data_IF_486199593464
#
_entry.id   IF_486199593464
#
_cell.length_a   1.000
_cell.length_b   1.000
_cell.length_c   1.000
_cell.angle_alpha   90.00
_cell.angle_beta   90.00
_cell.angle_gamma   90.00
#
_symmetry.space_group_name_H-M   'P 1'
#
loop_
_entity.id
_entity.type
_entity.pdbx_description
1 polymer ?
#
# COMPACT_ATOMS: atom_id res chain seq x y z
N UNK A 1 34.68 -0.34 -18.51
CA UNK A 1 33.30 -0.09 -17.31
C UNK A 1 32.46 -1.43 -16.53
N UNK A 2 32.49 -1.66 -15.80
CA UNK A 2 32.35 -2.89 -15.35
C UNK A 2 30.48 -2.66 -14.93
N UNK A 3 29.21 -3.02 -15.64
CA UNK A 3 28.19 -3.07 -15.32
C UNK A 3 27.45 -3.45 -14.23
N UNK A 4 26.96 -2.51 -13.88
CA UNK A 4 26.53 -2.63 -12.24
C UNK A 4 24.89 -3.02 -12.48
N UNK A 5 24.64 -4.17 -11.59
CA UNK A 5 23.48 -4.90 -11.61
C UNK A 5 22.69 -4.50 -10.49
N UNK A 6 21.36 -4.24 -10.77
CA UNK A 6 20.12 -3.53 -9.94
C UNK A 6 19.71 -5.15 -9.30
N UNK A 7 19.73 -5.59 -7.71
CA UNK A 7 19.05 -6.03 -7.46
C UNK A 7 17.69 -5.64 -7.15
N UNK A 8 16.65 -6.60 -7.46
CA UNK A 8 15.35 -6.46 -7.02
C UNK A 8 14.72 -7.59 -6.22
N UNK A 9 14.44 -7.18 -4.84
CA UNK A 9 14.00 -8.00 -3.84
C UNK A 9 12.36 -8.11 -3.68
N UNK A 10 11.49 -8.93 -3.89
CA UNK A 10 10.31 -9.19 -3.46
C UNK A 10 9.68 -10.02 -2.63
N UNK A 11 9.23 -9.43 -1.23
CA UNK A 11 9.20 -10.06 -0.48
C UNK A 11 7.29 -10.26 -0.17
N UNK A 12 6.84 -11.39 -0.35
CA UNK A 12 5.19 -11.39 -0.48
C UNK A 12 4.46 -11.25 0.95
N UNK A 13 3.48 -11.02 0.63
CA UNK A 13 2.34 -11.82 1.87
C UNK A 13 3.23 -11.02 3.59
N UNK A 14 4.00 -10.32 3.58
CA UNK A 14 4.44 -10.20 4.94
C UNK A 14 3.22 -9.79 5.96
N UNK A 15 3.77 -10.40 7.15
CA UNK A 15 2.72 -10.37 8.25
C UNK A 15 1.42 -11.10 8.00
N UNK A 16 1.08 -12.45 7.23
CA UNK A 16 0.55 -13.42 7.04
C UNK A 16 0.58 -14.11 7.85
N UNK A 17 -0.62 -15.15 8.18
CA UNK A 17 -0.25 -15.88 9.23
C UNK A 17 0.93 -17.17 8.64
N UNK A 18 0.91 -17.15 8.01
CA UNK A 18 2.04 -18.56 6.88
C UNK A 18 3.75 -17.77 7.32
N UNK A 19 3.71 -16.86 8.04
CA UNK A 19 4.84 -16.40 8.59
C UNK A 19 5.61 -17.02 10.20
N UNK A 20 4.48 -17.52 10.65
CA UNK A 20 4.46 -18.50 11.69
C UNK A 20 4.65 -17.44 12.85
N UNK A 21 4.69 -16.32 12.35
CA UNK A 21 5.03 -15.40 13.99
C UNK A 21 3.65 -14.78 14.45
N UNK A 22 3.09 -14.41 15.39
CA UNK A 22 2.19 -13.54 16.44
C UNK A 22 2.04 -12.15 15.99
N UNK A 23 2.79 -11.73 14.91
CA UNK A 23 3.27 -10.44 14.78
C UNK A 23 1.80 -9.17 14.56
N UNK A 24 0.83 -9.81 13.96
CA UNK A 24 -0.50 -9.81 14.03
C UNK A 24 -1.29 -9.33 15.37
N UNK A 25 -1.63 -10.32 15.78
CA UNK A 25 -2.22 -10.95 16.94
C UNK A 25 -1.71 -10.91 18.49
N UNK A 26 -0.95 -10.55 18.72
CA UNK A 26 -0.40 -10.12 20.65
C UNK A 26 0.48 -8.99 20.53
N UNK A 27 0.23 -7.92 21.28
CA UNK A 27 0.88 -6.86 21.99
C UNK A 27 1.43 -7.62 23.52
N UNK A 28 2.37 -8.98 23.14
CA UNK A 28 2.73 -9.84 24.14
C UNK A 28 4.27 -9.40 24.05
N UNK A 29 4.92 -8.47 25.05
CA UNK A 29 5.60 -8.03 25.75
C UNK A 29 7.29 -7.92 25.23
N UNK A 30 7.69 -9.52 24.40
CA UNK A 30 9.03 -9.26 23.65
C UNK A 30 9.44 -9.05 22.55
N UNK A 31 8.37 -8.78 21.50
CA UNK A 31 8.68 -8.97 19.96
C UNK A 31 7.84 -7.92 19.54
N UNK A 32 7.47 -7.23 20.17
CA UNK A 32 6.21 -6.28 19.25
C UNK A 32 7.07 -5.63 18.23
N UNK A 33 8.48 -4.98 17.83
CA UNK A 33 8.85 -4.33 16.86
C UNK A 33 10.16 -5.06 16.43
N UNK A 34 10.29 -6.37 15.78
CA UNK A 34 11.18 -7.11 15.31
C UNK A 34 10.72 -7.02 13.74
N UNK A 35 10.07 -7.12 13.51
CA UNK A 35 9.22 -6.07 11.87
C UNK A 35 9.81 -4.95 11.83
N UNK A 36 9.66 -4.29 12.47
CA UNK A 36 10.02 -2.45 12.65
C UNK A 36 11.60 -2.57 12.20
N UNK A 37 12.30 -3.04 13.33
CA UNK A 37 13.31 -3.58 13.02
C UNK A 37 13.79 -4.13 11.76
N UNK A 38 13.07 -5.07 11.39
CA UNK A 38 13.98 -5.44 10.35
C UNK A 38 13.74 -4.68 9.08
N UNK A 39 12.16 -3.77 8.99
CA UNK A 39 11.70 -3.14 7.37
C UNK A 39 13.18 -1.89 8.06
N UNK A 40 13.64 -1.36 9.14
CA UNK A 40 14.18 -0.24 9.17
C UNK A 40 15.90 -0.69 8.41
N UNK A 41 16.01 -2.28 9.37
CA UNK A 41 17.56 -2.12 8.44
C UNK A 41 17.63 -2.67 6.80
N UNK A 42 16.24 -2.87 6.46
CA UNK A 42 16.42 -3.20 5.12
C UNK A 42 16.36 -1.78 4.29
N UNK A 43 15.81 -1.23 4.71
CA UNK A 43 15.91 0.12 4.34
C UNK A 43 16.90 0.85 4.25
N UNK A 44 17.84 0.56 5.12
CA UNK A 44 19.42 1.34 5.62
C UNK A 44 20.31 0.12 4.37
N UNK A 45 20.00 -0.90 3.81
CA UNK A 45 20.41 -1.71 3.23
C UNK A 45 20.11 -1.66 1.70
N UNK A 46 19.63 -1.25 1.12
CA UNK A 46 18.44 -0.46 0.37
C UNK A 46 18.80 0.94 0.00
N UNK A 47 19.14 1.91 1.10
CA UNK A 47 19.68 3.59 0.45
C UNK A 47 20.86 3.15 0.47
N UNK A 48 22.16 1.92 0.60
CA UNK A 48 23.36 2.30 0.58
C UNK A 48 23.76 1.14 -0.61
N UNK A 49 22.85 0.61 -1.81
CA UNK A 49 23.25 -0.48 -2.50
C UNK A 49 22.15 -0.07 -3.57
N UNK A 50 22.81 -0.67 -5.02
CA UNK A 50 21.91 -0.43 -6.05
C UNK A 50 20.54 -1.27 -6.27
N UNK A 51 19.94 -1.76 -5.10
CA UNK A 51 18.73 -2.39 -5.25
C UNK A 51 17.51 -1.75 -4.80
N UNK A 52 16.07 -2.35 -5.28
CA UNK A 52 14.94 -1.72 -4.95
C UNK A 52 13.83 -3.63 -4.35
N UNK A 53 13.15 -3.02 -3.53
CA UNK A 53 12.54 -3.96 -2.88
C UNK A 53 11.25 -3.45 -2.80
N UNK A 54 9.81 -4.44 -3.61
CA UNK A 54 9.11 -4.60 -3.02
C UNK A 54 8.35 -5.54 -2.18
N UNK A 55 7.62 -5.18 -1.51
CA UNK A 55 6.50 -5.60 0.15
C UNK A 55 5.37 -5.93 -0.27
N UNK A 56 4.57 -7.31 -0.27
CA UNK A 56 3.04 -6.58 -0.40
C UNK A 56 2.64 -7.28 1.10
N UNK A 57 1.43 -7.15 1.86
CA UNK A 57 1.18 -6.93 2.92
C UNK A 57 -0.65 -7.39 2.84
N UNK A 58 -1.47 -8.21 3.47
CA UNK A 58 -2.61 -8.16 3.51
C UNK A 58 -2.93 -7.82 4.75
N UNK A 59 -3.29 -6.04 4.96
CA UNK A 59 -3.53 -4.75 5.84
C UNK A 59 -4.74 -5.83 6.85
N UNK A 60 -5.43 -6.14 5.48
CA UNK A 60 -7.14 -6.27 6.55
C UNK A 60 -6.69 -7.80 7.52
N UNK A 61 -5.72 -8.60 7.31
CA UNK A 61 -5.47 -9.27 8.34
C UNK A 61 -4.76 -8.74 9.75
N UNK A 62 -4.60 -7.63 9.41
CA UNK A 62 -3.58 -7.09 11.00
C UNK A 62 -4.18 -6.57 11.53
N UNK A 63 -5.02 -6.36 12.75
CA UNK A 63 -5.74 -5.84 13.49
C UNK A 63 -4.80 -4.91 14.36
N UNK A 64 -3.69 -4.92 14.36
CA UNK A 64 -3.07 -3.46 15.05
C UNK A 64 -2.66 -2.72 14.12
N UNK A 65 -3.22 -1.40 13.97
CA UNK A 65 -3.15 -0.16 13.34
C UNK A 65 -1.50 -0.28 13.57
N UNK A 66 -1.02 0.30 14.71
CA UNK A 66 0.03 0.82 14.96
C UNK A 66 0.97 -0.20 14.33
N UNK A 67 1.24 -1.31 13.33
CA UNK A 67 1.94 -2.34 12.50
C UNK A 67 2.03 -1.60 11.15
N UNK A 68 0.86 -1.57 11.08
CA UNK A 68 0.13 -1.00 9.80
C UNK A 68 1.41 0.74 9.06
N UNK A 69 1.12 1.35 10.75
CA UNK A 69 1.68 2.93 10.61
C UNK A 69 3.08 3.04 10.84
N UNK A 70 3.40 1.92 11.49
CA UNK A 70 5.04 1.64 11.33
C UNK A 70 5.58 1.38 10.14
N UNK A 71 4.94 0.17 9.52
CA UNK A 71 5.04 -0.02 8.50
C UNK A 71 5.47 0.87 6.90
N UNK A 72 3.90 1.41 7.15
CA UNK A 72 3.41 2.72 6.02
C UNK A 72 5.13 3.94 6.40
N UNK A 73 5.29 3.95 7.55
CA UNK A 73 6.66 5.26 7.44
C UNK A 73 7.34 4.85 6.78
N UNK A 74 7.92 3.73 7.65
CA UNK A 74 9.51 2.92 6.73
C UNK A 74 9.49 2.86 5.35
N UNK A 75 8.62 2.73 4.41
CA UNK A 75 8.24 2.46 2.91
C UNK A 75 8.38 3.92 2.74
N UNK A 76 9.10 4.18 1.10
CA UNK A 76 9.88 4.91 0.93
C UNK A 76 8.58 5.23 -0.09
N UNK A 77 7.22 4.46 -0.92
CA UNK A 77 6.40 4.36 -1.87
C UNK A 77 5.29 3.35 -0.95
N UNK A 78 3.89 3.64 -0.65
CA UNK A 78 2.93 2.89 -0.20
C UNK A 78 1.56 3.49 -1.18
N UNK A 79 1.17 2.21 -1.73
CA UNK A 79 -0.04 1.54 -2.24
C UNK A 79 -1.00 0.89 -1.95
N UNK A 80 -2.50 0.97 -1.72
CA UNK A 80 -3.55 0.61 -1.24
C UNK A 80 -3.83 -0.54 -2.24
N UNK A 81 -4.63 -1.45 -2.37
CA UNK A 81 -5.31 -2.20 -3.12
C UNK A 81 -6.51 -1.97 -2.34
N UNK A 82 -7.62 -1.90 -3.05
CA UNK A 82 -8.98 -2.05 -2.17
C UNK A 82 -9.80 -2.81 -3.86
N UNK A 83 -10.38 -3.93 -3.23
CA UNK A 83 -11.28 -4.48 -4.34
C UNK A 83 -12.72 -4.25 -4.21
N UNK A 84 -13.71 -4.39 -5.01
CA UNK A 84 -14.55 -4.24 -5.39
C UNK A 84 -15.62 -5.72 -5.50
N UNK A 85 -14.96 -6.99 -5.72
CA UNK A 85 -15.22 -8.36 -5.24
C UNK A 85 -16.20 -8.10 -3.73
N UNK A 86 -17.15 -8.61 -3.26
CA UNK A 86 -18.12 -8.27 -2.42
C UNK A 86 -18.64 -7.19 -1.40
N UNK A 87 -18.25 -6.19 -2.62
CA UNK A 87 -18.47 -4.90 -2.18
C UNK A 87 -19.52 -4.59 -2.93
N UNK A 88 -20.75 -3.33 -1.97
CA UNK A 88 -21.70 -2.29 -3.12
C UNK A 88 -21.28 -1.65 -3.98
N UNK A 89 -20.02 -1.66 -4.15
CA UNK A 89 -19.42 -1.01 -5.68
C UNK A 89 -19.39 -1.93 -6.57
N UNK A 90 -19.01 -3.23 -6.29
CA UNK A 90 -19.47 -4.31 -7.89
C UNK A 90 -20.80 -4.08 -8.12
N UNK A 91 -22.03 -4.10 -7.49
CA UNK A 91 -22.94 -3.72 -8.08
C UNK A 91 -23.40 -2.07 -9.02
N UNK A 92 -22.29 -1.29 -8.70
CA UNK A 92 -22.46 0.12 -9.34
C UNK A 92 -22.43 -0.08 -11.06
N UNK A 93 -22.87 0.16 -11.66
CA UNK A 93 -22.82 0.32 -12.89
C UNK A 93 -21.33 1.89 -13.47
N UNK A 94 -20.98 2.01 -12.35
CA UNK A 94 -20.08 3.28 -12.87
C UNK A 94 -18.92 2.68 -13.01
N UNK A 95 -18.49 1.29 -12.09
CA UNK A 95 -17.59 0.15 -12.19
C UNK A 95 -17.50 -0.36 -12.63
N UNK A 96 -18.40 -0.93 -13.53
CA UNK A 96 -18.86 -1.96 -14.39
C UNK A 96 -16.84 -2.54 -15.05
N UNK A 97 -16.25 -1.89 -15.50
CA UNK A 97 -14.85 -2.21 -16.18
C UNK A 97 -14.03 -2.77 -15.60
N UNK A 98 -13.79 -2.07 -14.26
CA UNK A 98 -12.96 -2.56 -12.86
C UNK A 98 -13.17 -3.30 -12.07
N UNK A 99 -11.90 -3.42 -11.48
CA UNK A 99 -12.20 -4.82 -10.06
C UNK A 99 -11.73 -4.25 -9.10
N UNK A 100 -11.39 -3.12 -8.90
CA UNK A 100 -11.09 -2.19 -7.88
C UNK A 100 -10.37 -0.77 -7.61
N UNK A 101 -10.21 -0.04 -6.62
CA UNK A 101 -9.27 1.00 -6.61
C UNK A 101 -7.83 0.88 -5.98
N UNK A 102 -7.01 1.68 -6.67
CA UNK A 102 -5.48 1.88 -6.40
C UNK A 102 -5.52 3.20 -5.46
N UNK A 103 -4.94 2.92 -3.97
CA UNK A 103 -4.92 4.07 -3.78
C UNK A 103 -3.31 5.09 -2.91
N UNK A 104 -3.24 6.02 -3.21
CA UNK A 104 -1.25 5.99 -3.72
C UNK A 104 -1.44 6.79 -2.00
N UNK A 105 -1.13 6.18 -1.44
CA UNK A 105 -0.75 6.52 0.39
C UNK A 105 0.21 7.55 0.31
N UNK A 106 1.40 7.31 -0.38
CA UNK A 106 2.71 7.88 0.44
C UNK A 106 3.96 7.58 -1.22
N UNK A 107 4.12 8.98 -1.68
CA UNK A 107 4.87 8.73 -3.04
C UNK A 107 6.54 9.60 -2.48
N UNK A 108 7.25 9.66 -2.83
CA UNK A 108 8.53 10.04 -2.22
C UNK A 108 8.78 11.43 -2.96
N UNK A 109 8.46 12.43 -2.53
CA UNK A 109 9.01 13.72 -3.12
C UNK A 109 9.93 14.14 -3.69
N UNK A 110 10.34 13.66 -4.73
CA UNK A 110 11.48 14.17 -5.54
C UNK A 110 11.69 15.51 -5.94
N UNK A 111 12.55 16.47 -5.73
CA UNK A 111 12.11 17.65 -6.12
C UNK A 111 10.63 19.13 -6.17
N UNK A 112 9.98 18.38 -4.89
CA UNK A 112 8.88 19.34 -4.96
C UNK A 112 9.04 20.37 -3.73
N UNK A 113 9.02 21.48 -3.84
CA UNK A 113 8.82 22.49 -2.26
C UNK A 113 7.34 22.55 -2.40
N UNK A 114 6.39 22.07 -2.63
CA UNK A 114 4.96 22.19 -2.76
C UNK A 114 4.62 20.94 -2.64
N UNK A 115 3.12 21.02 -1.33
CA UNK A 115 2.53 19.82 -1.00
C UNK A 115 0.80 20.21 -1.95
N UNK A 116 1.32 19.25 -2.88
CA UNK A 116 -0.45 19.01 -4.00
C UNK A 116 -0.84 17.61 -2.68
N UNK A 117 -2.00 18.50 -1.87
CA UNK A 117 -2.39 17.24 -1.13
C UNK A 117 -3.52 17.22 -2.06
N UNK A 118 -3.88 17.94 -3.21
CA UNK A 118 -5.25 17.95 -3.28
C UNK A 118 -5.71 16.89 -4.62
N UNK A 119 -4.63 15.98 -5.11
CA UNK A 119 -5.43 15.11 -6.02
C UNK A 119 -4.45 13.90 -6.01
N UNK A 120 -4.49 13.23 -5.05
CA UNK A 120 -4.62 11.77 -5.45
C UNK A 120 -5.46 10.96 -6.15
N UNK A 121 -5.59 10.94 -7.42
CA UNK A 121 -6.45 10.66 -8.17
C UNK A 121 -7.25 9.38 -8.25
N UNK A 122 -8.20 9.06 -7.67
CA UNK A 122 -9.04 7.53 -7.83
C UNK A 122 -7.84 7.13 -9.15
N UNK A 123 -7.46 6.25 -8.84
CA UNK A 123 -6.43 5.51 -10.05
C UNK A 123 -7.63 3.83 -9.41
N UNK A 124 -8.04 3.21 -10.89
CA UNK A 124 -8.71 2.28 -11.29
C UNK A 124 -8.20 1.33 -11.94
N UNK A 125 -8.31 -0.18 -10.73
CA UNK A 125 -7.85 -1.15 -12.13
C UNK A 125 -8.63 -2.34 -12.54
N UNK A 126 -7.95 -2.44 -13.81
CA UNK A 126 -8.79 -4.19 -14.60
C UNK A 126 -7.61 -4.57 -14.67
N UNK A 127 -7.91 -6.25 -14.46
CA UNK A 127 -7.25 -7.37 -15.01
C UNK A 127 -8.31 -7.98 -16.00
N UNK A 128 -7.59 -7.96 -17.19
CA UNK A 128 -8.02 -8.56 -18.46
C UNK A 128 -6.87 -9.54 -18.82
N UNK A 129 -7.29 -10.99 -18.50
CA UNK A 129 -6.05 -11.85 -19.05
C UNK A 129 -5.08 -11.45 -18.19
N UNK A 130 -4.11 -11.23 -18.92
CA UNK A 130 -2.64 -11.35 -18.82
C UNK A 130 -2.33 -9.60 -18.66
N UNK A 131 -3.66 -9.05 -18.82
CA UNK A 131 -2.95 -7.59 -18.56
C UNK A 131 -3.34 -6.67 -17.37
N UNK A 132 -2.64 -6.16 -16.67
CA UNK A 132 -2.91 -5.26 -15.14
C UNK A 132 -2.75 -4.22 -15.60
N UNK A 133 -4.14 -3.49 -15.62
CA UNK A 133 -4.37 -2.12 -16.35
C UNK A 133 -4.88 -1.16 -15.51
N UNK A 134 -3.88 -0.41 -15.16
CA UNK A 134 -4.61 1.36 -14.06
C UNK A 134 -4.55 2.65 -15.26
N UNK A 135 -6.12 2.66 -14.66
CA UNK A 135 -6.26 4.55 -15.21
C UNK A 135 -6.85 5.24 -14.24
N UNK A 136 -6.61 6.80 -14.74
CA UNK A 136 -7.13 7.39 -14.10
C UNK A 136 -8.75 7.28 -14.01
N UNK A 137 -9.45 6.99 -12.83
CA UNK A 137 -10.61 6.98 -12.84
C UNK A 137 -11.19 8.43 -12.22
N UNK A 138 -11.86 9.14 -13.47
CA UNK A 138 -12.75 10.53 -12.76
C UNK A 138 -14.01 10.35 -12.84
N UNK A 139 -14.81 10.29 -11.83
CA UNK A 139 -16.19 9.80 -11.80
C UNK A 139 -16.69 11.03 -12.61
N UNK A 140 -17.63 11.05 -13.59
CA UNK A 140 -18.32 12.06 -14.13
C UNK A 140 -19.15 11.99 -13.68
N UNK A 141 -19.51 13.01 -12.80
CA UNK A 141 -20.96 13.32 -12.39
C UNK A 141 -20.55 14.05 -11.02
N UNK A 142 -21.33 15.33 -10.66
CA UNK A 142 -21.13 16.53 -9.75
C UNK A 142 -21.10 15.98 -8.55
N UNK A 143 -21.23 14.59 -7.66
CA UNK A 143 -21.37 13.96 -6.68
C UNK A 143 -20.24 13.31 -6.25
N UNK A 144 -18.61 13.90 -5.72
CA UNK A 144 -18.25 13.39 -4.72
C UNK A 144 -19.14 12.56 -3.77
N UNK A 145 -18.37 11.12 -3.92
CA UNK A 145 -18.80 10.37 -2.97
C UNK A 145 -18.11 11.17 -1.57
N UNK A 146 -19.35 11.13 -0.37
CA UNK A 146 -18.86 11.73 0.47
C UNK A 146 -17.52 10.53 1.51
N UNK A 147 -16.80 11.10 1.47
CA UNK A 147 -14.91 10.53 1.89
C UNK A 147 -16.08 10.42 3.48
N UNK A 148 -16.45 8.99 3.89
CA UNK A 148 -16.30 8.77 5.64
C UNK A 148 -15.30 9.55 5.89
N UNK A 149 -15.07 10.19 7.00
CA UNK A 149 -14.61 11.38 7.94
C UNK A 149 -14.53 10.35 8.63
N UNK A 150 -14.12 9.32 9.16
CA UNK A 150 -14.06 8.64 10.65
C UNK A 150 -12.99 9.51 11.03
N UNK A 151 -13.38 11.10 11.90
CA UNK A 151 -12.76 11.55 12.42
C UNK A 151 -12.61 10.94 13.89
N UNK A 152 -11.61 9.90 14.12
CA UNK A 152 -10.84 9.74 14.97
C UNK A 152 -10.94 10.69 16.15
N UNK A 153 -12.11 10.79 16.71
CA UNK A 153 -12.05 12.11 18.27
C UNK A 153 -11.24 11.38 19.07
N UNK A 154 -10.70 12.41 19.80
CA UNK A 154 -9.51 12.28 20.37
C UNK A 154 -9.60 11.24 21.49
#
# INVERSE_FOLDING_TARGET
KKQRNILRIGIQNLGSPLWGDDICCAENGGNSHSLTKFLYVLRGLLRTSLSACIITMPTHLIQNKAIIARVTNLSDIVVGLESFIGSERETNPLYKDYHGLIHIRQIPRLNNLICDESDVKDLAFKLKRKLFTIEGFRPTGSHSLPRKAEAEKC
#
